data_IF_261699010554
#
_entry.id   IF_261699010554
#
_cell.length_a   1.000
_cell.length_b   1.000
_cell.length_c   1.000
_cell.angle_alpha   90.00
_cell.angle_beta   90.00
_cell.angle_gamma   90.00
#
_symmetry.space_group_name_H-M   'P 1'
#
loop_
_entity.id
_entity.type
_entity.pdbx_description
1 polymer ?
#
# COMPACT_ATOMS: atom_id res chain seq x y z
N UNK A 1 -5.90 -24.49 -32.27
CA UNK A 1 -6.20 -22.98 -31.26
C UNK A 1 -5.96 -22.61 -30.26
N UNK A 2 -5.33 -21.58 -30.15
CA UNK A 2 -4.95 -20.85 -29.22
C UNK A 2 -5.20 -21.16 -27.76
N UNK A 3 -4.87 -21.62 -26.81
CA UNK A 3 -5.30 -21.90 -25.52
C UNK A 3 -6.27 -20.77 -24.71
N UNK A 4 -6.92 -20.79 -24.43
CA UNK A 4 -7.53 -19.72 -24.07
C UNK A 4 -6.73 -19.18 -22.64
N UNK A 5 -5.95 -17.86 -22.60
CA UNK A 5 -5.24 -17.54 -20.66
C UNK A 5 -6.72 -17.79 -19.92
N UNK A 6 -5.93 -17.75 -18.79
CA UNK A 6 -7.01 -18.18 -17.85
C UNK A 6 -6.09 -16.75 -16.89
N UNK A 7 -7.28 -16.01 -16.43
CA UNK A 7 -6.84 -14.44 -15.57
C UNK A 7 -7.87 -15.20 -14.07
N UNK A 8 -6.86 -15.15 -12.84
CA UNK A 8 -7.46 -15.36 -11.71
C UNK A 8 -7.14 -13.97 -10.70
N UNK A 9 -8.52 -12.82 -10.43
CA UNK A 9 -8.70 -12.07 -9.57
C UNK A 9 -9.07 -12.09 -8.02
N UNK A 10 -7.76 -12.09 -7.69
CA UNK A 10 -7.46 -12.31 -6.11
C UNK A 10 -7.94 -10.57 -5.60
N UNK A 11 -8.60 -10.95 -4.62
CA UNK A 11 -8.75 -10.17 -3.45
C UNK A 11 -10.21 -9.89 -3.52
N UNK A 12 -10.75 -10.15 -3.95
CA UNK A 12 -12.48 -9.31 -3.98
C UNK A 12 -13.16 -9.34 -2.62
N UNK A 13 -12.18 -8.65 -1.78
CA UNK A 13 -12.94 -8.21 -0.29
C UNK A 13 -14.52 -8.16 0.03
N UNK A 14 -14.92 -7.12 -0.65
CA UNK A 14 -16.61 -6.46 -0.97
C UNK A 14 -17.22 -6.76 -2.55
N UNK A 15 -18.64 -6.63 -1.98
CA UNK A 15 -19.25 -7.09 -3.03
C UNK A 15 -19.01 -6.11 -4.50
N UNK A 16 -18.82 -4.90 -4.52
CA UNK A 16 -18.40 -3.47 -5.09
C UNK A 16 -17.12 -3.96 -5.81
N UNK A 17 -15.89 -4.47 -5.29
CA UNK A 17 -15.30 -4.72 -5.86
C UNK A 17 -14.98 -5.98 -7.11
N UNK A 18 -16.11 -7.32 -6.77
CA UNK A 18 -16.45 -7.97 -7.30
C UNK A 18 -16.97 -7.45 -8.37
N UNK A 19 -18.03 -6.73 -8.25
CA UNK A 19 -18.72 -6.34 -9.19
C UNK A 19 -18.06 -5.27 -10.45
N UNK A 20 -17.14 -4.84 -9.86
CA UNK A 20 -15.70 -4.09 -10.61
C UNK A 20 -15.42 -4.93 -11.97
N UNK A 21 -14.50 -5.82 -11.13
CA UNK A 21 -14.10 -6.97 -11.66
C UNK A 21 -14.65 -7.68 -12.77
N UNK A 22 -15.85 -7.95 -12.69
CA UNK A 22 -16.90 -8.75 -13.50
C UNK A 22 -17.21 -8.14 -14.65
N UNK A 23 -16.99 -6.44 -14.75
CA UNK A 23 -17.67 -5.49 -15.92
C UNK A 23 -16.15 -5.75 -17.11
N UNK A 24 -14.71 -5.61 -16.16
CA UNK A 24 -13.74 -5.64 -16.41
C UNK A 24 -13.26 -7.11 -17.23
N UNK A 25 -14.00 -8.22 -16.96
CA UNK A 25 -13.98 -9.91 -16.90
C UNK A 25 -14.53 -9.76 -18.52
N UNK A 26 -16.12 -8.87 -18.64
CA UNK A 26 -16.61 -8.92 -19.86
C UNK A 26 -15.93 -8.53 -21.11
N UNK A 27 -14.81 -7.57 -20.46
CA UNK A 27 -13.78 -7.48 -21.84
C UNK A 27 -12.84 -7.97 -21.99
N UNK A 28 -12.37 -8.71 -20.82
CA UNK A 28 -11.21 -9.51 -21.45
C UNK A 28 -11.86 -10.58 -22.38
N UNK A 29 -13.05 -10.73 -21.98
CA UNK A 29 -13.78 -12.44 -22.33
C UNK A 29 -13.68 -12.44 -23.69
N UNK A 30 -14.55 -10.54 -24.21
CA UNK A 30 -13.86 -10.62 -25.67
C UNK A 30 -13.14 -10.79 -26.73
N UNK A 31 -11.80 -10.57 -25.60
CA UNK A 31 -10.41 -10.71 -26.36
C UNK A 31 -9.90 -12.12 -26.16
N UNK A 32 -10.77 -13.34 -25.66
CA UNK A 32 -10.43 -15.00 -25.55
C UNK A 32 -10.26 -15.01 -24.04
N UNK A 33 -9.85 -14.36 -23.32
CA UNK A 33 -9.17 -14.52 -21.99
C UNK A 33 -10.56 -15.04 -20.74
N UNK A 34 -9.99 -16.45 -20.27
CA UNK A 34 -11.39 -16.96 -19.35
C UNK A 34 -10.62 -15.89 -18.01
N UNK A 35 -11.64 -15.50 -17.46
CA UNK A 35 -11.83 -14.99 -16.14
C UNK A 35 -12.37 -15.83 -14.77
N UNK A 36 -11.56 -16.38 -13.52
CA UNK A 36 -11.79 -16.57 -12.37
C UNK A 36 -11.70 -15.73 -11.29
N UNK A 37 -12.83 -15.95 -10.34
CA UNK A 37 -12.36 -15.13 -9.24
C UNK A 37 -12.75 -15.63 -7.52
N UNK A 38 -11.82 -15.10 -6.86
CA UNK A 38 -12.13 -15.23 -5.77
C UNK A 38 -12.40 -14.25 -4.42
N UNK A 39 -12.99 -15.23 -3.09
CA UNK A 39 -13.99 -14.45 -2.41
C UNK A 39 -13.45 -14.83 -1.00
N UNK A 40 -13.07 -13.96 -0.03
CA UNK A 40 -12.65 -14.39 1.31
C UNK A 40 -14.25 -14.58 1.81
N UNK A 41 -15.11 -14.75 1.71
CA UNK A 41 -16.60 -15.01 2.40
C UNK A 41 -17.08 -15.92 1.39
N UNK A 42 -17.56 -17.35 2.29
CA UNK A 42 -18.27 -17.91 1.47
C UNK A 42 -19.34 -17.81 0.47
N UNK A 43 -19.84 -16.68 1.76
CA UNK A 43 -21.91 -16.62 1.65
C UNK A 43 -21.50 -15.60 0.10
N UNK A 44 -20.93 -14.81 0.45
CA UNK A 44 -20.51 -14.15 -0.73
C UNK A 44 -20.80 -14.94 -2.33
N UNK A 45 -19.51 -15.72 -2.14
CA UNK A 45 -19.09 -16.69 -3.40
C UNK A 45 -20.82 -17.35 -4.04
N UNK A 46 -21.32 -18.04 -2.57
CA UNK A 46 -22.28 -18.61 -2.77
C UNK A 46 -23.85 -17.18 -3.68
N UNK A 47 -23.85 -16.23 -2.97
CA UNK A 47 -24.63 -15.45 -3.38
C UNK A 47 -24.15 -14.81 -5.11
N UNK A 48 -23.13 -14.49 -5.34
CA UNK A 48 -22.87 -14.55 -6.58
C UNK A 48 -22.97 -15.28 -7.75
N UNK A 49 -23.02 -16.82 -6.91
CA UNK A 49 -22.92 -17.92 -8.26
C UNK A 49 -24.51 -18.59 -8.25
N UNK A 50 -25.58 -17.73 -7.45
CA UNK A 50 -26.96 -18.11 -7.63
C UNK A 50 -27.56 -17.25 -8.24
N UNK A 51 -27.01 -15.91 -8.00
CA UNK A 51 -27.89 -14.51 -8.66
C UNK A 51 -27.14 -14.22 -10.01
N UNK A 52 -26.40 -14.53 -10.14
CA UNK A 52 -25.26 -13.76 -11.50
C UNK A 52 -24.59 -14.79 -11.95
N UNK A 53 -24.86 -15.76 -11.72
CA UNK A 53 -23.81 -17.28 -12.43
C UNK A 53 -22.55 -17.25 -12.24
N UNK A 54 -21.73 -16.10 -11.43
CA UNK A 54 -20.48 -16.10 -11.73
C UNK A 54 -19.85 -17.19 -10.62
N UNK A 55 -18.79 -17.92 -11.03
CA UNK A 55 -18.21 -18.77 -10.31
C UNK A 55 -17.04 -18.51 -9.47
N UNK A 56 -17.51 -18.34 -8.04
CA UNK A 56 -16.12 -17.53 -6.98
C UNK A 56 -15.54 -18.55 -6.47
N UNK A 57 -14.27 -18.75 -5.98
CA UNK A 57 -13.85 -19.72 -5.42
C UNK A 57 -13.39 -18.70 -4.25
N UNK A 58 -14.50 -19.74 -2.88
CA UNK A 58 -14.16 -19.00 -1.31
C UNK A 58 -12.93 -19.71 -0.91
N UNK A 59 -11.92 -19.28 -0.82
CA UNK A 59 -10.41 -19.89 -0.37
C UNK A 59 -10.45 -20.21 1.26
N UNK A 60 -11.18 -19.45 2.09
CA UNK A 60 -11.44 -19.70 3.56
C UNK A 60 -12.11 -21.32 3.18
N UNK A 61 -13.28 -21.21 2.37
CA UNK A 61 -14.41 -22.73 2.62
C UNK A 61 -13.24 -23.80 2.34
N UNK A 62 -12.65 -23.54 1.30
CA UNK A 62 -11.93 -24.34 0.60
C UNK A 62 -10.42 -24.67 1.80
N UNK A 63 -10.28 -24.21 2.93
CA UNK A 63 -9.40 -24.48 3.71
C UNK A 63 -10.24 -24.85 4.84
N UNK A 64 -11.48 -24.57 5.67
CA UNK A 64 -11.98 -25.28 5.93
C UNK A 64 -12.40 -26.78 5.76
N UNK A 65 -12.55 -27.36 4.37
CA UNK A 65 -13.12 -28.11 3.88
C UNK A 65 -12.10 -29.30 3.70
N UNK A 66 -10.88 -28.73 3.75
CA UNK A 66 -9.08 -29.62 3.50
C UNK A 66 -8.68 -29.55 5.01
N UNK A 67 -9.48 -29.37 5.46
CA UNK A 67 -8.30 -28.82 7.28
C UNK A 67 -7.70 -30.37 7.38
N UNK A 68 -6.81 -30.17 7.70
CA UNK A 68 -5.97 -30.97 8.85
C UNK A 68 -4.53 -30.51 8.99
N UNK A 69 -4.44 -31.31 10.02
CA UNK A 69 -2.68 -30.84 11.17
C UNK A 69 -1.48 -30.58 10.63
N UNK A 70 -0.82 -29.81 10.70
CA UNK A 70 0.11 -29.13 9.59
C UNK A 70 1.51 -28.97 10.82
N UNK A 71 2.73 -29.70 10.65
CA UNK A 71 3.35 -29.59 12.20
C UNK A 71 4.23 -27.99 11.88
N UNK A 72 3.65 -26.78 12.64
CA UNK A 72 3.83 -25.64 12.45
C UNK A 72 5.15 -25.43 12.16
N UNK A 73 6.41 -25.08 12.82
CA UNK A 73 7.90 -25.03 12.66
C UNK A 73 8.44 -25.73 11.59
N UNK A 74 8.12 -26.79 11.49
CA UNK A 74 8.67 -27.64 10.58
C UNK A 74 8.45 -26.94 8.71
N UNK A 75 7.30 -27.58 8.59
CA UNK A 75 6.47 -26.95 7.91
C UNK A 75 6.50 -25.17 7.78
N UNK A 76 6.84 -24.53 8.44
CA UNK A 76 7.36 -23.27 8.09
C UNK A 76 8.35 -23.08 6.90
N UNK A 77 9.72 -24.13 7.91
CA UNK A 77 11.35 -23.90 7.41
C UNK A 77 10.87 -24.39 6.32
N UNK A 78 10.57 -25.69 5.88
CA UNK A 78 10.12 -26.20 4.51
C UNK A 78 9.60 -25.51 3.50
N UNK A 79 8.47 -24.21 3.57
CA UNK A 79 8.14 -22.85 2.98
C UNK A 79 8.96 -22.38 2.51
N UNK A 80 9.69 -22.21 3.35
CA UNK A 80 10.65 -20.69 3.41
C UNK A 80 11.47 -21.34 1.84
N UNK A 81 12.14 -22.72 2.16
CA UNK A 81 12.92 -23.34 0.57
C UNK A 81 12.09 -23.22 -0.49
N UNK A 82 10.84 -23.76 -0.19
CA UNK A 82 9.73 -24.01 -1.10
C UNK A 82 9.92 -23.12 -1.52
N UNK A 83 9.21 -21.99 -1.25
CA UNK A 83 8.75 -20.63 -1.48
C UNK A 83 9.83 -19.31 -2.20
N UNK A 84 11.15 -19.63 -1.71
CA UNK A 84 12.14 -18.63 -1.92
C UNK A 84 11.93 -17.44 -0.82
N UNK A 85 11.68 -17.96 0.29
CA UNK A 85 11.41 -16.92 0.85
C UNK A 85 12.46 -16.53 2.13
N UNK A 86 13.30 -15.00 2.35
CA UNK A 86 14.27 -14.83 3.11
C UNK A 86 13.82 -15.36 4.44
N UNK A 87 12.64 -14.86 4.71
CA UNK A 87 12.13 -15.19 5.99
C UNK A 87 10.57 -15.63 6.07
N UNK A 88 10.10 -16.90 6.85
CA UNK A 88 8.73 -16.90 6.87
C UNK A 88 8.01 -16.08 7.25
N UNK A 89 8.25 -15.48 8.23
CA UNK A 89 8.20 -13.69 8.87
C UNK A 89 7.55 -12.29 7.71
N UNK A 90 8.16 -12.57 6.72
CA UNK A 90 7.58 -11.63 5.85
C UNK A 90 6.15 -12.23 4.90
N UNK A 91 5.52 -13.27 5.15
CA UNK A 91 4.35 -13.56 4.82
C UNK A 91 3.07 -13.13 5.26
N UNK A 92 2.95 -12.93 6.89
CA UNK A 92 2.21 -12.56 7.61
C UNK A 92 2.73 -11.01 8.36
N UNK A 93 3.69 -10.62 8.29
CA UNK A 93 3.85 -9.46 9.07
C UNK A 93 3.02 -8.33 8.34
N UNK A 94 2.73 -7.89 7.14
CA UNK A 94 2.16 -7.21 6.48
C UNK A 94 0.41 -7.20 6.78
N UNK A 95 0.05 -8.24 7.40
CA UNK A 95 -1.16 -8.67 7.38
C UNK A 95 -2.00 -7.99 8.69
N UNK A 96 -2.91 -7.09 8.90
CA UNK A 96 -3.30 -6.26 10.00
C UNK A 96 -4.16 -7.25 11.11
N UNK A 97 -4.85 -8.72 10.63
CA UNK A 97 -5.39 -9.49 10.81
C UNK A 97 -5.05 -10.29 11.78
N UNK A 98 -3.21 -10.40 11.48
CA UNK A 98 -2.75 -11.29 12.33
C UNK A 98 -1.58 -10.67 13.68
N UNK A 99 -1.30 -9.18 13.69
CA UNK A 99 -0.44 -8.53 14.24
C UNK A 99 -0.78 -9.03 15.63
N UNK A 100 -1.97 -9.41 16.33
CA UNK A 100 -1.82 -9.43 18.05
C UNK A 100 -2.56 -11.36 17.74
N UNK A 101 -1.87 -12.14 16.76
CA UNK A 101 -2.17 -13.49 16.87
C UNK A 101 -0.43 -13.96 17.40
N UNK A 102 -0.83 -15.10 17.99
CA UNK A 102 0.91 -15.64 18.31
C UNK A 102 1.37 -16.51 16.98
N UNK A 103 2.66 -16.66 17.12
CA UNK A 103 3.15 -17.08 16.01
C UNK A 103 2.99 -18.39 15.42
N UNK A 104 2.69 -19.37 16.28
CA UNK A 104 1.84 -21.07 15.82
C UNK A 104 0.77 -20.33 15.29
N UNK A 105 -0.23 -19.15 15.03
CA UNK A 105 -1.50 -18.79 14.26
C UNK A 105 -1.28 -18.43 13.40
N UNK A 106 0.25 -17.93 13.79
CA UNK A 106 0.25 -16.73 11.81
C UNK A 106 0.60 -18.09 10.78
N UNK A 107 1.99 -19.26 11.60
CA UNK A 107 2.59 -19.38 11.15
C UNK A 107 1.40 -20.82 10.05
N UNK A 108 0.35 -21.48 11.11
CA UNK A 108 -0.67 -22.21 11.14
C UNK A 108 -1.85 -21.77 9.58
N UNK A 109 -2.07 -19.89 9.60
CA UNK A 109 -3.03 -19.41 8.81
C UNK A 109 -2.18 -19.02 7.19
N UNK A 110 -1.09 -19.22 7.19
CA UNK A 110 0.26 -18.90 6.18
C UNK A 110 0.27 -20.34 5.11
N UNK A 111 0.40 -21.41 6.26
CA UNK A 111 0.26 -22.32 5.34
C UNK A 111 -0.55 -22.99 4.86
N UNK A 112 -1.84 -22.91 5.01
CA UNK A 112 -3.42 -23.17 4.81
C UNK A 112 -3.49 -22.54 3.52
N UNK A 113 -2.77 -20.97 3.60
CA UNK A 113 -3.08 -20.24 2.22
C UNK A 113 -2.29 -20.75 1.50
N UNK A 114 -0.97 -21.36 1.58
CA UNK A 114 -0.03 -21.61 0.61
C UNK A 114 -0.85 -22.50 0.06
N UNK A 115 -1.21 -23.76 0.65
CA UNK A 115 -1.93 -25.05 0.20
C UNK A 115 -3.19 -24.70 -0.67
N UNK A 116 -3.94 -23.92 0.16
CA UNK A 116 -5.15 -23.69 -0.83
C UNK A 116 -4.80 -22.61 -2.35
N UNK A 117 -3.82 -21.95 -2.44
CA UNK A 117 -3.51 -21.36 -3.29
C UNK A 117 -2.75 -22.59 -4.42
N UNK A 118 -2.08 -23.16 -3.75
CA UNK A 118 -0.98 -24.44 -4.76
C UNK A 118 -2.74 -25.17 -5.46
N UNK A 119 -3.82 -26.07 -4.55
CA UNK A 119 -4.70 -26.32 -5.14
C UNK A 119 -5.20 -25.62 -6.17
N UNK A 120 -5.72 -24.61 -5.74
CA UNK A 120 -6.67 -23.53 -6.51
C UNK A 120 -5.98 -23.06 -7.90
N UNK A 121 -4.44 -22.98 -7.95
CA UNK A 121 -4.19 -22.79 -9.03
C UNK A 121 -3.89 -24.14 -10.27
N UNK A 122 -3.32 -25.45 -9.51
CA UNK A 122 -3.77 -26.68 -10.18
C UNK A 122 -4.91 -27.30 -10.76
N UNK A 123 -5.92 -26.83 -10.07
CA UNK A 123 -7.70 -27.00 -10.46
C UNK A 123 -8.02 -26.11 -11.50
N UNK A 124 -7.25 -24.99 -11.57
CA UNK A 124 -7.63 -23.71 -12.72
C UNK A 124 -7.39 -23.39 -14.01
N UNK A 125 -5.92 -24.17 -13.65
CA UNK A 125 -5.17 -23.50 -14.93
C UNK A 125 -4.84 -22.63 -15.20
N UNK A 126 -4.45 -21.45 -14.23
CA UNK A 126 -4.17 -20.04 -14.36
C UNK A 126 -2.86 -19.44 -14.62
N UNK A 127 -2.69 -18.63 -15.83
CA UNK A 127 -1.97 -18.25 -16.55
C UNK A 127 -1.38 -17.30 -15.89
N UNK A 128 -2.24 -15.95 -15.13
CA UNK A 128 -1.95 -14.98 -14.55
C UNK A 128 -2.70 -14.49 -13.60
N UNK A 129 -2.21 -13.87 -12.41
CA UNK A 129 -3.30 -13.12 -10.84
C UNK A 129 -3.45 -11.83 -11.07
N UNK A 130 -4.12 -11.14 -10.98
CA UNK A 130 -4.59 -9.97 -11.00
C UNK A 130 -5.16 -9.51 -9.41
N UNK A 131 -4.28 -8.61 -8.57
CA UNK A 131 -5.03 -8.17 -7.40
C UNK A 131 -4.81 -6.70 -7.01
N UNK A 132 -5.92 -6.09 -6.34
CA UNK A 132 -5.64 -5.02 -5.69
C UNK A 132 -4.89 -4.91 -4.47
N UNK A 133 -5.15 -3.92 -4.30
CA UNK A 133 -4.62 -3.32 -2.78
C UNK A 133 -5.51 -3.77 -1.60
N UNK A 134 -4.86 -5.10 -0.67
CA UNK A 134 -5.78 -5.75 0.27
C UNK A 134 -5.56 -6.77 0.94
N UNK A 135 -6.16 -7.17 1.75
CA UNK A 135 -6.02 -8.33 2.89
C UNK A 135 -4.49 -8.78 2.34
N UNK A 136 -3.44 -8.49 2.75
CA UNK A 136 -1.74 -8.93 2.65
C UNK A 136 -1.56 -10.29 2.69
N UNK A 137 -1.85 -10.89 3.79
CA UNK A 137 -1.50 -12.69 3.84
C UNK A 137 -1.98 -13.09 2.64
N UNK A 138 -3.39 -13.06 1.98
CA UNK A 138 -3.79 -13.91 0.58
C UNK A 138 -2.55 -13.19 -0.16
N UNK A 139 -2.32 -11.99 -0.55
CA UNK A 139 -1.58 -10.58 -1.69
C UNK A 139 0.10 -11.91 -1.65
N UNK A 140 0.51 -11.56 -0.32
CA UNK A 140 1.78 -12.07 -0.12
C UNK A 140 1.65 -13.99 -0.49
N UNK A 141 0.90 -14.37 -0.15
CA UNK A 141 0.98 -15.55 -0.20
C UNK A 141 0.35 -16.74 -1.42
N UNK A 142 -0.41 -15.56 -2.39
CA UNK A 142 -0.61 -16.17 -4.00
C UNK A 142 0.24 -15.15 -4.87
N UNK A 143 0.92 -14.37 -4.35
CA UNK A 143 2.16 -14.32 -4.96
C UNK A 143 3.40 -15.12 -4.71
N UNK A 144 3.84 -15.72 -3.96
CA UNK A 144 5.26 -16.54 -3.70
C UNK A 144 4.49 -17.65 -4.43
N UNK A 145 3.29 -18.69 -4.45
CA UNK A 145 2.83 -19.63 -4.91
C UNK A 145 2.58 -19.61 -6.19
N UNK A 146 2.15 -18.48 -6.46
CA UNK A 146 2.10 -18.25 -8.54
C UNK A 146 3.75 -17.99 -9.24
N UNK A 147 4.50 -17.14 -8.66
CA UNK A 147 6.24 -17.13 -8.96
C UNK A 147 6.88 -18.32 -9.08
N UNK A 148 6.35 -19.81 -7.80
CA UNK A 148 6.91 -21.06 -8.27
C UNK A 148 6.57 -21.42 -9.20
N UNK A 149 5.21 -20.87 -9.37
CA UNK A 149 4.53 -22.13 -11.05
C UNK A 149 4.73 -21.54 -12.08
N UNK A 150 5.09 -20.23 -12.54
CA UNK A 150 5.83 -19.15 -13.47
C UNK A 150 4.36 -18.87 -14.15
N UNK A 151 3.49 -18.56 -13.04
CA UNK A 151 2.37 -17.84 -13.53
C UNK A 151 2.40 -16.61 -13.08
N UNK A 152 1.91 -15.59 -14.11
CA UNK A 152 2.37 -14.19 -14.15
C UNK A 152 1.62 -13.24 -13.15
N UNK A 153 2.40 -12.47 -12.07
CA UNK A 153 1.08 -11.77 -10.85
C UNK A 153 1.16 -10.21 -11.23
N UNK A 154 -0.17 -9.86 -11.59
CA UNK A 154 -0.28 -8.23 -11.42
C UNK A 154 -0.74 -7.39 -10.57
N UNK A 155 -0.67 -6.50 -10.10
CA UNK A 155 -0.90 -5.86 -8.32
C UNK A 155 -1.54 -4.45 -9.45
N UNK A 156 -2.63 -4.55 -8.88
CA UNK A 156 -2.86 -3.22 -9.58
C UNK A 156 -2.96 -1.95 -8.24
N UNK A 157 -2.20 -0.93 -8.54
CA UNK A 157 -1.71 -0.23 -7.23
C UNK A 157 -1.39 1.67 -7.90
N UNK A 158 -1.66 2.24 -6.64
CA UNK A 158 -1.89 3.61 -7.04
C UNK A 158 -0.94 4.48 -7.63
N UNK A 159 -1.07 5.44 -8.42
CA UNK A 159 0.05 6.29 -8.60
C UNK A 159 -0.31 7.55 -8.56
N UNK A 160 0.21 8.32 -7.96
CA UNK A 160 0.00 9.45 -7.56
C UNK A 160 0.26 10.62 -8.77
N UNK A 161 -0.20 10.06 -9.93
CA UNK A 161 -0.47 11.40 -10.99
C UNK A 161 -2.17 11.21 -11.37
N UNK A 162 -2.67 12.41 -11.96
CA UNK A 162 -4.25 12.36 -12.12
C UNK A 162 -4.93 11.34 -12.90
N UNK A 163 -6.00 10.61 -12.88
CA UNK A 163 -6.34 9.58 -13.35
C UNK A 163 -5.67 8.34 -13.46
N UNK A 164 -4.16 7.84 -12.73
CA UNK A 164 -3.99 6.96 -13.51
C UNK A 164 -3.35 6.03 -12.52
N UNK A 165 -2.53 4.55 -12.77
CA UNK A 165 -2.35 3.64 -11.60
C UNK A 165 -1.30 3.11 -12.83
N UNK A 166 -0.71 2.20 -11.60
CA UNK A 166 0.47 0.98 -12.37
C UNK A 166 -0.29 -0.62 -12.01
N UNK A 167 0.33 -1.28 -12.91
CA UNK A 167 0.30 -2.33 -12.44
C UNK A 167 1.92 -3.45 -12.16
N UNK A 168 2.19 -3.73 -10.91
CA UNK A 168 3.24 -4.01 -10.65
C UNK A 168 3.86 -5.51 -10.62
N UNK A 169 4.42 -6.17 -10.50
CA UNK A 169 5.05 -7.65 -11.16
C UNK A 169 5.33 -7.86 -9.83
N UNK A 170 5.94 -6.93 -8.56
CA UNK A 170 6.80 -7.17 -7.49
C UNK A 170 6.05 -6.86 -6.06
N UNK A 171 6.74 -7.39 -5.00
CA UNK A 171 6.46 -6.65 -3.77
C UNK A 171 6.86 -5.69 -3.40
N UNK A 172 7.74 -5.66 -4.29
CA UNK A 172 8.65 -4.34 -3.37
C UNK A 172 8.28 -2.40 -4.21
N UNK A 173 8.98 -1.67 -3.70
CA UNK A 173 8.73 -0.44 -3.69
C UNK A 173 9.01 0.59 -4.92
N UNK A 174 10.00 0.04 -5.78
CA UNK A 174 10.08 0.51 -7.03
C UNK A 174 9.16 -0.23 -8.27
N UNK A 175 8.35 0.51 -8.89
CA UNK A 175 7.14 -0.11 -9.52
C UNK A 175 7.15 0.18 -10.85
N UNK A 176 8.17 1.12 -11.22
CA UNK A 176 8.30 2.00 -12.76
C UNK A 176 9.59 1.46 -13.15
N UNK A 177 10.74 0.71 -12.56
CA UNK A 177 11.56 0.59 -12.82
C UNK A 177 12.50 1.45 -14.01
N UNK A 178 12.65 2.82 -13.30
CA UNK A 178 12.73 3.90 -14.67
C UNK A 178 14.16 4.62 -14.01
N UNK A 179 14.95 3.81 -14.87
CA UNK A 179 16.68 4.79 -14.87
C UNK A 179 16.54 5.69 -15.98
N UNK A 180 16.80 7.06 -14.96
CA UNK A 180 16.76 8.10 -16.28
C UNK A 180 18.06 8.74 -16.83
N UNK A 181 19.06 7.96 -16.43
CA UNK A 181 20.67 8.10 -16.52
C UNK A 181 20.12 7.33 -18.42
N UNK A 182 19.49 6.07 -18.29
CA UNK A 182 19.88 5.58 -19.91
C UNK A 182 18.84 6.04 -20.68
N UNK A 183 17.77 6.86 -20.27
CA UNK A 183 16.43 7.50 -20.85
C UNK A 183 17.27 8.45 -21.77
N UNK A 184 16.64 8.58 -23.23
CA UNK A 184 16.67 10.07 -24.00
C UNK A 184 16.43 11.00 -23.02
N UNK A 185 17.22 12.28 -23.01
CA UNK A 185 16.09 13.82 -22.79
C UNK A 185 15.29 14.25 -23.48
N UNK A 186 14.83 14.83 -23.24
CA UNK A 186 13.35 15.22 -23.53
C UNK A 186 13.14 15.60 -24.81
N UNK A 187 12.59 15.63 -25.96
CA UNK A 187 12.65 16.83 -26.51
C UNK A 187 11.60 18.23 -26.38
N UNK A 188 12.02 19.39 -26.97
CA UNK A 188 10.90 20.32 -26.91
C UNK A 188 9.60 20.44 -26.69
N UNK A 189 9.26 19.23 -27.46
CA UNK A 189 7.84 19.10 -27.27
C UNK A 189 7.06 18.39 -26.21
N UNK A 190 8.29 17.10 -25.64
CA UNK A 190 7.85 16.37 -24.57
C UNK A 190 8.48 17.33 -22.94
N UNK A 191 9.27 18.52 -23.41
CA UNK A 191 9.61 19.33 -22.15
C UNK A 191 8.14 20.30 -22.08
N UNK A 192 7.78 20.40 -23.05
CA UNK A 192 6.19 21.57 -22.78
C UNK A 192 5.40 20.20 -22.05
N UNK A 193 5.37 19.32 -22.49
CA UNK A 193 3.92 18.29 -21.99
C UNK A 193 4.63 17.76 -20.74
N UNK A 194 5.88 17.85 -20.19
CA UNK A 194 6.40 17.50 -18.80
C UNK A 194 6.06 18.63 -17.84
N UNK A 195 6.15 20.08 -18.71
CA UNK A 195 5.98 21.48 -17.62
C UNK A 195 4.36 21.50 -17.54
N UNK A 196 3.93 21.63 -18.59
CA UNK A 196 2.18 21.50 -18.69
C UNK A 196 1.66 20.44 -17.30
N UNK A 197 2.41 18.74 -17.38
CA UNK A 197 1.65 18.24 -15.93
C UNK A 197 2.29 18.82 -14.98
N UNK A 198 3.60 19.12 -14.51
CA UNK A 198 4.31 19.72 -12.93
C UNK A 198 3.40 20.67 -12.72
N UNK A 199 2.78 21.64 -13.80
CA UNK A 199 2.04 23.03 -13.05
C UNK A 199 0.84 22.24 -13.03
N UNK A 200 -0.04 21.32 -13.38
CA UNK A 200 -1.12 20.76 -12.92
C UNK A 200 -0.82 19.82 -11.77
N UNK A 201 0.08 19.56 -11.37
CA UNK A 201 0.65 19.01 -10.42
C UNK A 201 0.82 20.13 -9.26
N UNK A 202 1.27 20.95 -9.25
CA UNK A 202 1.32 22.40 -8.27
C UNK A 202 0.33 22.81 -7.88
N UNK A 203 -0.35 23.38 -9.04
CA UNK A 203 -1.89 24.04 -8.86
C UNK A 203 -3.11 23.28 -8.67
N UNK A 204 -3.24 21.48 -8.48
CA UNK A 204 -3.91 20.88 -8.14
C UNK A 204 -4.12 21.15 -6.69
N UNK A 205 -5.43 21.55 -5.90
CA UNK A 205 -5.96 21.35 -4.59
C UNK A 205 -4.94 19.93 -4.14
N UNK A 206 -4.17 20.37 -2.84
CA UNK A 206 -4.17 19.08 -2.25
C UNK A 206 -5.06 18.03 -2.55
N UNK A 207 -4.97 16.74 -2.75
CA UNK A 207 -5.98 15.80 -2.20
C UNK A 207 -6.06 15.40 -0.96
N UNK A 208 -6.54 16.98 0.27
CA UNK A 208 -7.00 16.53 1.40
C UNK A 208 -8.10 15.57 1.46
N UNK A 209 -7.90 14.50 1.93
CA UNK A 209 -8.54 13.43 2.44
C UNK A 209 -9.64 14.60 3.62
N UNK A 210 -10.61 15.23 3.06
CA UNK A 210 -11.54 15.30 3.85
C UNK A 210 -12.10 14.42 4.57
N UNK A 211 -11.00 14.82 6.04
CA UNK A 211 -11.26 13.85 7.30
C UNK A 211 -12.67 14.27 7.95
N UNK A 212 -13.60 12.85 7.48
CA UNK A 212 -14.92 13.21 8.38
C UNK A 212 -14.45 11.87 9.94
N UNK A 213 -14.72 12.59 11.01
CA UNK A 213 -14.60 11.92 12.34
C UNK A 213 -15.19 10.59 12.05
N UNK A 214 -14.40 9.68 13.01
CA UNK A 214 -15.09 8.64 13.15
C UNK A 214 -16.62 8.84 13.95
N UNK A 215 -17.60 9.28 13.01
CA UNK A 215 -18.62 9.19 13.88
C UNK A 215 -19.35 8.23 13.73
N UNK A 216 -20.05 7.58 15.34
CA UNK A 216 -20.44 6.34 14.87
C UNK A 216 -21.88 6.26 14.45
N UNK A 217 -21.78 6.72 13.00
CA UNK A 217 -22.86 6.10 11.48
C UNK A 217 -23.34 4.86 12.24
N UNK A 218 -24.60 4.64 12.14
CA UNK A 218 -25.09 3.65 11.80
C UNK A 218 -24.79 2.44 10.95
N UNK A 219 -23.97 3.04 10.11
CA UNK A 219 -23.62 1.89 9.15
C UNK A 219 -22.60 1.73 9.44
N UNK A 220 -21.47 2.03 10.53
CA UNK A 220 -20.37 1.45 10.88
C UNK A 220 -20.47 0.84 12.59
N UNK A 221 -21.81 0.87 12.89
CA UNK A 221 -22.14 0.26 14.22
C UNK A 221 -22.79 -1.08 13.37
N UNK A 222 -23.89 -1.33 12.56
CA UNK A 222 -24.46 -1.61 11.70
C UNK A 222 -23.26 -3.23 10.81
N UNK A 223 -22.11 -2.46 10.20
CA UNK A 223 -21.35 -3.24 10.05
C UNK A 223 -20.00 -4.06 11.30
N UNK A 224 -20.21 -3.16 12.30
CA UNK A 224 -19.51 -3.69 13.30
C UNK A 224 -20.55 -5.10 14.20
N UNK A 225 -21.84 -4.96 13.90
CA UNK A 225 -23.07 -6.08 14.12
C UNK A 225 -23.11 -7.03 13.17
N UNK A 226 -23.19 -6.61 12.03
CA UNK A 226 -22.65 -7.72 11.03
C UNK A 226 -21.65 -8.38 11.17
N UNK A 227 -20.26 -8.11 11.06
CA UNK A 227 -19.09 -8.78 11.78
C UNK A 227 -18.97 -9.58 12.96
N UNK A 228 -19.88 -9.09 14.33
CA UNK A 228 -19.99 -9.95 15.03
C UNK A 228 -21.04 -11.24 14.85
N UNK A 229 -21.98 -11.08 14.04
CA UNK A 229 -23.26 -11.90 13.81
C UNK A 229 -21.66 -12.83 12.15
N UNK A 230 -21.38 -12.74 11.64
CA UNK A 230 -20.94 -13.37 10.19
C UNK A 230 -19.49 -14.50 11.86
N UNK A 231 -18.65 -13.92 12.37
CA UNK A 231 -17.69 -14.36 13.21
C UNK A 231 -18.82 -15.45 14.09
N UNK A 232 -20.10 -14.93 14.82
CA UNK A 232 -20.39 -16.55 15.70
C UNK A 232 -21.44 -17.05 14.46
N UNK A 233 -21.57 -16.90 13.64
CA UNK A 233 -22.61 -18.13 12.80
C UNK A 233 -22.46 -18.23 11.35
N UNK A 234 -21.97 -17.74 10.68
CA UNK A 234 -21.12 -18.34 9.34
C UNK A 234 -20.32 -18.67 8.96
N UNK A 235 -19.21 -17.75 9.11
CA UNK A 235 -17.48 -17.68 8.28
C UNK A 235 -16.40 -17.86 9.69
N UNK A 236 -16.17 -18.60 10.20
CA UNK A 236 -15.46 -19.45 11.51
C UNK A 236 -14.32 -19.46 11.15
N UNK A 237 -13.73 -19.50 10.29
CA UNK A 237 -12.55 -19.76 9.67
C UNK A 237 -11.90 -18.14 8.92
N UNK A 238 -12.48 -17.50 8.56
CA UNK A 238 -12.21 -15.91 8.29
C UNK A 238 -12.56 -15.21 9.54
N UNK A 239 -13.26 -15.11 9.98
CA UNK A 239 -13.37 -14.59 11.75
C UNK A 239 -13.81 -15.25 12.88
N UNK A 240 -12.85 -16.25 13.25
CA UNK A 240 -12.66 -16.50 14.98
C UNK A 240 -13.73 -15.65 15.36
N UNK A 241 -13.64 -16.26 16.93
CA UNK A 241 -14.77 -15.42 17.60
C UNK A 241 -13.42 -14.29 18.45
N UNK A 242 -12.40 -14.93 18.52
CA UNK A 242 -11.68 -13.96 19.52
C UNK A 242 -11.23 -12.89 18.28
N UNK A 243 -10.99 -12.99 16.86
CA UNK A 243 -10.74 -11.88 16.07
C UNK A 243 -12.08 -10.79 16.37
N UNK A 244 -12.76 -11.23 17.04
CA UNK A 244 -14.11 -9.63 17.02
C UNK A 244 -13.93 -9.00 18.42
N UNK A 245 -13.52 -9.84 19.52
CA UNK A 245 -12.99 -8.88 20.74
C UNK A 245 -11.62 -8.21 20.77
N UNK A 246 -10.53 -8.60 19.55
CA UNK A 246 -9.33 -7.87 19.30
C UNK A 246 -9.69 -6.92 18.36
N UNK A 247 -10.70 -6.83 17.42
CA UNK A 247 -10.83 -5.69 16.74
C UNK A 247 -11.62 -4.47 17.71
N UNK A 248 -12.59 -5.12 18.49
CA UNK A 248 -13.44 -4.16 19.30
C UNK A 248 -12.25 -3.39 20.26
N UNK A 249 -11.44 -4.08 20.98
CA UNK A 249 -10.00 -3.96 21.66
C UNK A 249 -9.37 -2.48 20.73
N UNK A 250 -9.16 -3.21 19.64
CA UNK A 250 -8.12 -2.34 18.66
C UNK A 250 -9.13 -0.61 18.60
N UNK A 251 -10.46 -0.49 18.22
CA UNK A 251 -11.47 0.42 17.65
C UNK A 251 -10.88 1.00 19.18
N UNK A 252 -11.40 0.37 20.62
CA UNK A 252 -11.71 1.47 21.40
C UNK A 252 -10.15 1.97 21.80
N UNK A 253 -8.67 1.25 21.59
CA UNK A 253 -7.73 1.67 22.01
C UNK A 253 -7.49 3.13 20.86
N UNK A 254 -8.23 3.01 19.13
CA UNK A 254 -7.54 4.07 18.86
C UNK A 254 -8.65 5.48 19.20
N UNK A 255 -9.74 4.88 19.81
CA UNK A 255 -10.63 6.07 19.72
C UNK A 255 -9.72 6.79 21.01
N UNK A 256 -9.69 6.03 22.27
CA UNK A 256 -8.70 6.55 23.39
C UNK A 256 -7.70 7.31 22.92
N UNK A 257 -6.66 6.48 21.72
CA UNK A 257 -5.48 7.39 21.80
C UNK A 257 -5.73 8.88 21.14
N UNK A 258 -6.35 8.74 20.40
CA UNK A 258 -7.05 10.11 19.25
C UNK A 258 -7.58 11.18 20.52
N UNK A 259 -8.34 10.48 21.40
CA UNK A 259 -8.34 11.81 22.59
C UNK A 259 -7.63 12.25 23.39
N UNK A 260 -6.71 10.97 23.75
CA UNK A 260 -5.47 11.88 24.86
C UNK A 260 -4.71 12.23 24.04
N UNK A 261 -4.27 12.34 22.59
CA UNK A 261 -3.40 12.63 21.91
C UNK A 261 -3.64 14.21 21.80
N UNK A 262 -4.55 14.46 22.01
CA UNK A 262 -5.08 15.63 21.66
C UNK A 262 -3.96 16.69 22.20
N UNK A 263 -3.57 16.75 23.55
CA UNK A 263 -2.55 18.32 23.87
C UNK A 263 -1.37 17.48 24.24
N UNK A 264 -0.98 16.70 23.13
CA UNK A 264 0.53 16.33 23.04
C UNK A 264 0.83 17.42 21.77
N UNK A 265 0.30 18.06 21.11
CA UNK A 265 -0.33 18.36 19.70
C UNK A 265 0.85 19.65 19.81
N UNK A 266 1.71 20.48 18.77
CA UNK A 266 1.68 21.72 18.78
C UNK A 266 1.32 22.26 17.35
N UNK A 267 1.52 23.55 17.58
CA UNK A 267 1.01 24.68 16.83
C UNK A 267 2.08 24.67 15.60
N UNK A 268 2.43 24.47 14.01
CA UNK A 268 3.08 24.65 13.34
C UNK A 268 4.06 25.67 13.30
N UNK A 269 5.05 26.36 13.24
CA UNK A 269 5.90 27.50 13.61
C UNK A 269 6.52 27.28 11.59
N UNK A 270 6.48 28.31 10.88
CA UNK A 270 6.27 28.02 9.41
C UNK A 270 7.38 28.94 8.84
N UNK A 271 7.74 29.99 10.57
CA UNK A 271 9.42 30.86 10.25
C UNK A 271 10.10 30.82 9.97
N UNK A 272 9.98 29.45 11.01
CA UNK A 272 11.81 29.18 11.42
C UNK A 272 12.59 27.78 10.33
N UNK A 273 13.59 27.91 10.98
CA UNK A 273 14.38 26.50 9.62
C UNK A 273 14.05 25.15 10.22
N UNK A 274 13.43 24.19 9.21
CA UNK A 274 12.84 23.07 9.79
C UNK A 274 12.60 21.99 8.66
N UNK A 275 12.89 20.73 8.90
CA UNK A 275 12.50 19.79 8.02
C UNK A 275 11.06 19.11 8.54
N UNK A 276 10.92 18.72 7.27
CA UNK A 276 9.30 17.94 7.66
C UNK A 276 9.73 16.23 7.83
N UNK A 277 9.16 16.07 8.62
CA UNK A 277 8.83 14.36 8.83
C UNK A 277 7.30 13.86 8.52
N UNK A 278 6.60 13.44 7.49
CA UNK A 278 5.37 12.76 7.58
C UNK A 278 5.35 11.31 8.24
N UNK A 279 5.04 10.99 9.21
CA UNK A 279 4.57 9.94 10.01
C UNK A 279 3.40 9.23 9.02
N UNK A 280 3.88 7.82 8.99
CA UNK A 280 3.31 6.55 7.83
C UNK A 280 2.03 5.80 9.12
N UNK A 281 1.17 5.36 8.45
CA UNK A 281 0.47 4.22 8.99
C UNK A 281 1.39 3.26 8.99
N UNK A 282 1.77 3.12 10.49
CA UNK A 282 2.56 1.57 10.88
C UNK A 282 1.95 0.57 10.34
N UNK A 283 0.91 0.14 10.13
CA UNK A 283 -0.47 -0.73 9.92
C UNK A 283 -0.27 -1.02 8.17
N UNK A 284 0.49 0.36 7.33
CA UNK A 284 0.21 0.25 5.75
C UNK A 284 1.28 -0.63 5.11
N UNK A 285 1.08 -1.48 3.97
CA UNK A 285 1.66 -2.31 3.29
C UNK A 285 3.27 -1.67 2.73
N UNK A 286 2.70 -0.53 2.77
CA UNK A 286 4.23 0.68 2.76
C UNK A 286 5.13 0.29 3.25
N UNK A 287 4.51 0.70 4.69
CA UNK A 287 5.17 0.16 5.48
C UNK A 287 6.13 -0.78 5.81
N UNK A 288 5.15 -2.11 6.04
CA UNK A 288 4.94 -3.82 6.90
C UNK A 288 5.80 -4.37 5.77
N UNK A 289 5.64 -4.50 4.36
CA UNK A 289 6.66 -5.01 3.62
C UNK A 289 7.41 -4.23 2.14
N UNK A 290 7.15 -2.99 2.56
CA UNK A 290 8.29 -2.38 1.50
C UNK A 290 9.38 -1.88 2.55
N UNK A 291 9.04 -1.50 3.33
CA UNK A 291 10.07 -0.96 4.58
C UNK A 291 10.19 -1.37 5.80
N UNK A 292 10.44 -2.39 6.64
CA UNK A 292 10.37 -3.14 7.23
C UNK A 292 11.41 -2.41 8.59
N UNK A 293 12.34 -1.71 7.92
CA UNK A 293 13.26 -1.13 9.10
C UNK A 293 12.94 -0.30 9.51
N UNK A 294 11.77 0.72 8.82
CA UNK A 294 11.34 2.08 8.93
C UNK A 294 9.69 1.98 9.92
N UNK A 295 10.04 0.55 10.96
CA UNK A 295 8.97 0.68 11.55
C UNK A 295 8.32 1.11 12.39
N UNK A 296 9.79 1.21 13.34
CA UNK A 296 9.97 1.97 14.72
C UNK A 296 10.08 3.40 14.25
N UNK A 297 9.14 4.23 13.96
CA UNK A 297 9.64 5.92 13.10
C UNK A 297 9.64 6.70 14.51
N UNK A 298 9.72 6.18 16.09
CA UNK A 298 9.82 7.07 16.87
C UNK A 298 11.51 7.17 16.80
N UNK A 299 11.81 6.26 16.91
CA UNK A 299 13.21 5.78 16.80
C UNK A 299 13.85 6.62 15.38
N UNK A 300 13.37 6.39 14.22
CA UNK A 300 13.69 6.95 12.85
C UNK A 300 13.61 8.78 13.60
N UNK A 301 12.32 9.10 13.66
CA UNK A 301 12.51 10.61 14.63
C UNK A 301 13.68 10.75 15.44
N UNK A 302 14.30 10.03 16.03
CA UNK A 302 15.06 10.57 17.08
C UNK A 302 16.37 10.59 16.21
N UNK A 303 16.76 9.08 15.36
CA UNK A 303 18.06 9.48 14.26
C UNK A 303 17.76 10.77 13.45
N UNK A 304 16.41 11.39 12.94
CA UNK A 304 16.82 12.44 12.28
C UNK A 304 16.78 13.65 12.86
N UNK A 305 16.21 13.91 14.20
CA UNK A 305 16.42 14.62 14.99
C UNK A 305 18.06 15.29 15.41
N UNK A 306 18.54 14.04 15.93
CA UNK A 306 20.25 14.00 16.29
C UNK A 306 20.77 14.39 15.15
N UNK A 307 20.62 14.17 14.29
CA UNK A 307 21.22 14.39 13.07
C UNK A 307 21.25 15.53 12.05
N UNK A 308 20.37 16.34 12.79
CA UNK A 308 19.95 18.09 12.06
C UNK A 308 21.01 18.87 12.60
N UNK A 309 21.36 19.81 11.55
CA UNK A 309 22.70 20.62 11.98
C UNK A 309 22.09 21.53 13.07
N UNK A 310 22.74 22.71 13.59
CA UNK A 310 22.35 23.17 15.08
C UNK A 310 21.36 24.57 14.31
N UNK A 311 20.26 24.98 15.46
CA UNK A 311 19.48 25.81 14.52
C UNK A 311 18.53 25.45 13.90
N UNK A 312 18.28 24.21 13.63
CA UNK A 312 17.22 23.60 12.59
C UNK A 312 16.27 22.33 13.67
N UNK A 313 15.09 22.55 13.47
CA UNK A 313 13.91 22.17 14.10
C UNK A 313 13.57 20.53 13.13
N UNK A 314 12.93 19.64 13.16
CA UNK A 314 12.09 18.70 12.88
C UNK A 314 10.47 18.53 12.58
N UNK A 315 9.86 18.86 11.83
CA UNK A 315 8.33 18.92 12.51
C UNK A 315 8.08 17.49 12.00
N UNK A 316 7.16 16.94 13.05
CA UNK A 316 6.78 15.69 12.77
C UNK A 316 5.48 15.44 12.48
N UNK A 317 4.27 15.17 11.76
CA UNK A 317 3.22 15.24 11.40
C UNK A 317 2.27 13.89 11.66
N UNK A 318 1.58 13.62 12.20
CA UNK A 318 0.66 12.45 12.61
C UNK A 318 0.08 11.99 11.03
N UNK A 319 -0.23 11.02 10.24
CA UNK A 319 -0.79 10.24 9.04
C UNK A 319 -2.58 10.84 9.67
N UNK A 320 -3.20 11.51 9.13
CA UNK A 320 -4.63 11.78 8.40
C UNK A 320 -5.46 10.49 8.48
N UNK A 321 -5.12 9.29 8.02
CA UNK A 321 -5.61 8.49 8.19
C UNK A 321 -5.40 7.39 9.06
N UNK A 322 -4.67 7.67 9.74
CA UNK A 322 -4.00 6.39 11.02
C UNK A 322 -4.33 7.14 12.29
N UNK A 323 -5.53 8.39 11.95
CA UNK A 323 -5.74 8.60 13.80
C UNK A 323 -5.96 7.69 14.57
N UNK A 324 -4.90 7.81 16.09
CA UNK A 324 -5.06 7.09 17.04
C UNK A 324 -4.14 5.41 16.69
N UNK A 325 -4.20 5.64 15.71
CA UNK A 325 -2.99 4.26 15.95
C UNK A 325 -1.75 4.20 16.33
N UNK A 326 -1.34 5.56 16.20
CA UNK A 326 -0.14 5.31 17.54
C UNK A 326 -0.61 5.54 18.18
N UNK A 327 0.46 4.97 19.20
CA UNK A 327 0.01 4.99 20.70
C UNK A 327 0.60 6.50 21.58
N UNK A 328 -0.56 6.83 22.87
CA UNK A 328 -0.40 8.37 23.49
C UNK A 328 1.55 7.96 23.99
N UNK A 329 1.78 6.89 24.50
CA UNK A 329 3.21 6.51 25.16
C UNK A 329 4.12 7.21 23.78
N UNK A 330 4.16 6.70 22.68
CA UNK A 330 4.73 7.05 21.65
C UNK A 330 5.07 8.18 21.26
N UNK A 331 3.62 8.85 21.18
CA UNK A 331 3.56 10.33 20.46
C UNK A 331 4.33 11.30 21.74
N UNK A 332 4.18 10.81 23.05
CA UNK A 332 4.56 11.51 24.22
C UNK A 332 6.53 11.46 24.29
N UNK A 333 7.07 10.03 23.64
CA UNK A 333 8.31 10.20 23.34
C UNK A 333 8.88 10.79 22.57
N UNK A 334 8.30 11.14 21.42
CA UNK A 334 8.29 11.77 19.91
C UNK A 334 8.25 13.82 20.56
N UNK A 335 7.53 13.81 21.31
CA UNK A 335 7.39 15.28 21.38
C UNK A 335 8.47 15.39 22.83
N UNK A 336 9.35 14.47 23.48
CA UNK A 336 9.84 15.19 24.29
C UNK A 336 11.59 14.75 23.83
N UNK A 337 11.51 14.71 22.44
CA UNK A 337 13.09 14.71 21.88
C UNK A 337 13.17 16.10 21.52
N UNK A 338 14.23 16.30 21.69
CA UNK A 338 14.51 17.76 21.71
C UNK A 338 14.55 18.12 20.49
N UNK A 339 14.20 19.35 19.83
CA UNK A 339 14.17 20.16 18.44
C UNK A 339 13.07 19.34 17.73
N UNK A 340 12.24 18.65 18.25
CA UNK A 340 11.15 18.23 17.81
C UNK A 340 9.94 19.03 17.77
N UNK A 341 8.97 19.27 16.72
CA UNK A 341 7.72 19.55 17.25
C UNK A 341 6.54 18.59 16.16
N UNK A 342 5.81 17.91 17.45
CA UNK A 342 4.68 17.47 17.27
C UNK A 342 3.48 17.67 16.60
N UNK A 343 3.06 17.86 15.44
CA UNK A 343 1.95 18.53 15.09
C UNK A 343 0.79 18.03 14.50
N UNK A 344 -0.48 18.04 14.67
CA UNK A 344 -1.99 17.39 14.81
C UNK A 344 -1.74 17.16 13.13
N UNK A 345 -2.61 15.95 13.04
CA UNK A 345 -2.92 15.58 11.60
C UNK A 345 -3.78 16.25 10.31
N UNK A 346 -4.29 17.43 11.23
CA UNK A 346 -4.90 18.46 10.38
C UNK A 346 -4.08 19.65 9.90
N UNK A 347 -2.86 19.70 9.96
CA UNK A 347 -2.29 20.41 9.78
C UNK A 347 -2.12 20.32 8.32
N UNK A 348 -2.04 21.47 7.45
CA UNK A 348 -1.90 21.70 5.91
C UNK A 348 -0.60 20.48 5.74
N UNK A 349 -0.21 19.32 4.24
CA UNK A 349 1.09 18.80 4.38
C UNK A 349 1.85 20.10 3.53
N UNK A 350 1.09 20.41 2.50
CA UNK A 350 1.67 21.38 1.86
C UNK A 350 1.92 22.73 1.98
N UNK A 351 1.65 23.06 3.47
CA UNK A 351 2.02 24.50 3.73
C UNK A 351 3.26 24.00 4.77
N UNK A 352 3.40 22.60 5.12
CA UNK A 352 4.48 22.70 5.80
C UNK A 352 5.50 21.89 4.59
N UNK A 353 5.39 21.53 3.62
CA UNK A 353 6.74 21.21 2.34
C UNK A 353 6.81 22.54 1.74
N UNK A 354 6.02 23.33 1.95
CA UNK A 354 6.63 24.87 0.70
C UNK A 354 7.27 25.32 2.40
N UNK A 355 6.75 25.99 3.03
CA UNK A 355 7.91 25.82 3.97
C UNK A 355 9.25 25.73 4.76
N UNK A 356 9.06 24.22 4.52
CA UNK A 356 10.61 23.30 5.00
C UNK A 356 11.64 23.40 4.10
N UNK A 357 12.64 23.75 4.92
CA UNK A 357 14.15 23.66 4.23
C UNK A 357 14.58 21.89 3.48
N UNK A 358 13.96 20.93 4.09
CA UNK A 358 14.15 19.78 2.87
C UNK A 358 13.26 19.01 3.95
N UNK A 359 12.04 17.89 2.81
CA UNK A 359 11.50 17.11 3.35
C UNK A 359 12.40 15.50 3.87
N UNK A 360 12.02 14.85 4.96
CA UNK A 360 12.82 13.67 4.88
C UNK A 360 11.17 12.46 4.87
N UNK A 361 11.65 11.66 4.42
CA UNK A 361 10.42 10.80 4.13
C UNK A 361 10.83 8.98 3.82
N UNK A 362 10.27 8.24 4.31
CA UNK A 362 10.17 7.04 3.72
C UNK A 362 9.99 6.59 2.58
N UNK A 363 8.86 6.05 2.24
CA UNK A 363 7.91 6.22 0.86
C UNK A 363 6.63 6.85 0.78
N UNK A 364 6.77 8.04 1.56
CA UNK A 364 5.16 8.68 1.51
C UNK A 364 4.67 9.47 -0.13
N UNK A 365 3.60 9.42 -0.27
CA UNK A 365 3.56 10.33 -1.37
C UNK A 365 3.73 11.98 -1.33
N UNK A 366 3.92 12.85 -0.06
CA UNK A 366 4.45 13.67 0.82
C UNK A 366 6.15 13.81 -0.10
N UNK A 367 6.65 12.78 -0.15
CA UNK A 367 8.24 13.30 -1.21
C UNK A 367 8.05 13.40 -2.47
N UNK A 368 7.00 13.15 -3.24
CA UNK A 368 6.64 13.00 -4.43
C UNK A 368 6.15 14.25 -4.68
N UNK A 369 5.50 14.92 -3.57
CA UNK A 369 4.46 16.36 -3.97
C UNK A 369 5.75 17.21 -3.49
N UNK A 370 6.65 16.96 -2.69
CA UNK A 370 7.69 18.09 -2.35
C UNK A 370 8.59 18.01 -3.29
N UNK A 371 9.02 16.97 -4.30
CA UNK A 371 10.04 17.35 -5.26
C UNK A 371 9.23 17.68 -6.79
N UNK A 372 8.13 17.82 -6.85
CA UNK A 372 7.17 18.02 -7.76
C UNK A 372 6.97 20.17 -7.35
N UNK A 373 7.07 20.30 -6.08
CA UNK A 373 7.27 21.54 -5.57
C UNK A 373 9.04 22.08 -5.38
N UNK A 374 9.97 21.71 -6.22
CA UNK A 374 11.18 21.47 -6.52
C UNK A 374 11.56 21.65 -5.14
N UNK A 375 11.22 21.21 -4.14
CA UNK A 375 11.68 20.83 -2.58
C UNK A 375 12.86 19.28 -2.53
N UNK A 376 13.99 19.79 -1.74
CA UNK A 376 14.92 18.57 -1.82
C UNK A 376 14.03 17.70 -0.81
N UNK A 377 14.45 16.10 -1.38
CA UNK A 377 13.65 15.17 -0.26
C UNK A 377 14.83 14.45 0.03
N UNK A 378 14.94 13.96 1.37
CA UNK A 378 15.82 12.70 1.95
C UNK A 378 14.66 11.64 1.85
N UNK A 379 15.17 10.59 0.86
CA UNK A 379 14.45 9.35 0.79
C UNK A 379 15.72 8.07 2.27
N UNK A 380 14.67 7.60 2.64
CA UNK A 380 14.72 6.77 3.82
C UNK A 380 14.29 5.10 3.30
N UNK A 381 13.53 5.03 2.55
CA UNK A 381 12.80 4.14 2.17
C UNK A 381 12.70 3.95 0.49
N UNK A 382 12.52 2.68 0.10
CA UNK A 382 11.91 2.18 -1.29
C UNK A 382 10.90 2.97 -1.69
N UNK A 383 11.10 4.12 -2.85
CA UNK A 383 9.39 4.46 -3.05
C UNK A 383 9.87 5.07 -5.03
N UNK A 384 8.59 4.79 -5.20
CA UNK A 384 8.71 4.83 -6.99
C UNK A 384 9.58 5.67 -7.56
N UNK A 385 9.93 6.83 -6.55
CA UNK A 385 10.58 7.96 -6.78
C UNK A 385 12.15 7.81 -6.39
N UNK A 386 12.46 7.23 -6.09
CA UNK A 386 14.14 7.01 -4.82
C UNK A 386 14.61 6.16 -6.22
N UNK A 387 16.31 6.62 -6.50
CA UNK A 387 16.92 6.05 -6.92
C UNK A 387 17.22 6.43 -8.82
N UNK A 388 16.91 8.09 -8.65
CA UNK A 388 16.61 8.31 -10.22
C UNK A 388 17.37 9.91 -10.42
N UNK A 389 18.09 9.48 -9.12
CA UNK A 389 19.42 11.09 -9.35
C UNK A 389 17.87 12.38 -9.01
N UNK A 390 17.00 12.36 -8.16
CA UNK A 390 15.84 13.18 -7.81
C UNK A 390 16.06 13.16 -6.51
N UNK A 391 16.32 12.35 -6.09
CA UNK A 391 16.17 12.35 -4.33
C UNK A 391 17.88 12.54 -3.78
N UNK A 392 17.65 12.87 -2.39
CA UNK A 392 18.76 12.38 -1.32
C UNK A 392 18.69 11.10 -1.03
N UNK A 393 18.87 9.94 -1.55
CA UNK A 393 18.65 8.87 -0.96
C UNK A 393 20.10 8.32 0.07
N UNK A 394 18.75 7.73 1.09
CA UNK A 394 20.30 6.74 1.99
C UNK A 394 20.11 5.59 2.19
N UNK A 395 20.72 4.82 1.94
CA UNK A 395 21.50 3.72 2.07
C UNK A 395 21.79 3.23 3.52
N UNK A 396 22.67 4.28 4.19
CA UNK A 396 23.41 3.34 5.62
C UNK A 396 22.57 4.92 6.47
N UNK A 397 22.29 4.71 7.51
CA UNK A 397 21.48 5.50 8.13
C UNK A 397 22.94 6.18 9.14
N UNK A 398 24.03 5.57 9.15
CA UNK A 398 24.92 6.31 9.46
C UNK A 398 25.56 7.61 8.51
N UNK A 399 25.12 7.63 7.40
CA UNK A 399 25.44 8.72 6.40
C UNK A 399 24.21 9.62 6.38
N UNK A 400 22.85 9.40 7.16
CA UNK A 400 22.18 10.16 7.60
C UNK A 400 22.15 11.85 7.64
N UNK A 401 23.39 12.39 9.11
CA UNK A 401 23.90 13.63 9.06
C UNK A 401 24.73 14.29 7.79
N UNK A 402 25.46 13.83 7.29
CA UNK A 402 25.84 14.17 5.62
C UNK A 402 24.91 14.12 5.06
N UNK A 403 23.84 13.36 4.52
CA UNK A 403 22.45 13.42 3.58
C UNK A 403 21.65 14.66 3.61
N UNK A 404 21.17 14.77 5.06
CA UNK A 404 20.87 15.56 5.56
C UNK A 404 21.08 17.37 5.23
N UNK A 405 22.43 17.51 5.79
CA UNK A 405 23.14 18.24 5.03
C UNK A 405 23.24 19.35 3.80
N UNK A 406 23.46 17.53 2.94
CA UNK A 406 23.58 18.20 1.58
C UNK A 406 21.80 18.70 0.92
N UNK A 407 21.14 17.85 1.71
CA UNK A 407 19.76 18.22 1.16
C UNK A 407 19.18 19.67 1.81
N UNK A 408 19.63 20.39 2.68
CA UNK A 408 19.64 21.38 3.19
C UNK A 408 20.18 22.55 2.12
N UNK A 409 19.60 23.56 1.17
CA UNK A 409 19.92 24.55 0.37
C UNK A 409 20.23 23.42 -0.78
N UNK A 410 20.09 22.82 -0.82
CA UNK A 410 20.19 21.74 -2.00
C UNK A 410 18.99 21.97 -3.05
N UNK A 411 18.94 21.55 -4.07
CA UNK A 411 17.54 21.53 -4.95
C UNK A 411 17.63 19.98 -5.35
N UNK A 412 16.18 19.75 -6.33
CA UNK A 412 16.52 18.46 -7.15
C UNK A 412 16.93 18.78 -8.30
N UNK A 413 17.07 17.97 -9.47
CA UNK A 413 17.45 19.07 -10.63
C UNK A 413 16.01 18.85 -11.76
N UNK A 414 15.60 19.87 -11.51
CA UNK A 414 14.32 20.13 -12.34
C UNK A 414 14.14 19.41 -13.94
N UNK A 415 15.24 19.81 -14.40
CA UNK A 415 15.60 18.67 -15.65
C UNK A 415 15.33 17.04 -15.63
N UNK A 416 15.75 16.74 -14.57
CA UNK A 416 15.47 15.19 -14.38
C UNK A 416 13.94 15.01 -13.53
N UNK A 417 13.55 15.82 -12.53
CA UNK A 417 12.12 15.66 -12.46
C UNK A 417 11.12 16.14 -13.24
N UNK A 418 11.03 16.88 -14.65
CA UNK A 418 10.34 16.90 -15.91
C UNK A 418 10.35 15.40 -16.48
N UNK A 419 12.16 15.10 -16.37
CA UNK A 419 12.13 13.69 -17.19
C UNK A 419 11.43 12.73 -16.66
N UNK A 420 11.78 11.96 -15.51
CA UNK A 420 10.50 11.44 -14.47
C UNK A 420 9.27 11.60 -14.70
N UNK A 421 8.69 12.87 -14.66
CA UNK A 421 7.09 12.93 -14.72
C UNK A 421 6.60 12.30 -15.73
N UNK A 422 7.30 12.59 -17.59
CA UNK A 422 7.37 12.61 -18.57
C UNK A 422 7.04 11.16 -18.90
N UNK A 423 8.21 10.45 -18.20
CA UNK A 423 8.29 8.82 -18.47
C UNK A 423 7.50 7.90 -17.26
N UNK A 424 7.65 8.54 -16.11
CA UNK A 424 6.45 8.00 -15.10
C UNK A 424 4.98 8.36 -16.31
N UNK A 425 4.42 9.34 -16.77
CA UNK A 425 3.04 8.92 -17.34
C UNK A 425 2.83 8.38 -18.53
N UNK A 426 4.11 7.79 -19.15
CA UNK A 426 4.03 6.74 -20.18
C UNK A 426 3.86 5.66 -19.34
N UNK A 427 4.41 5.17 -19.02
CA UNK A 427 4.34 3.74 -18.00
C UNK A 427 3.13 3.34 -16.96
N UNK A 428 2.71 4.29 -16.71
CA UNK A 428 1.80 4.12 -15.92
C UNK A 428 0.53 4.04 -17.23
N UNK A 429 -1.00 3.34 -16.74
CA UNK A 429 -2.22 3.24 -17.47
C UNK A 429 -3.04 4.26 -16.87
N UNK A 430 -3.85 4.82 -17.81
CA UNK A 430 -5.04 5.50 -17.45
C UNK A 430 -6.08 5.08 -16.76
N UNK A 431 -6.92 5.56 -15.74
CA UNK A 431 -8.16 4.93 -15.12
C UNK A 431 -7.91 4.98 -13.85
N UNK A 432 -9.20 4.75 -13.20
CA UNK A 432 -9.46 4.82 -11.83
C UNK A 432 -9.64 3.06 -11.00
N UNK A 433 -9.05 2.66 -10.42
CA UNK A 433 -9.33 0.48 -10.13
C UNK A 433 -10.11 1.16 -8.32
N UNK A 434 -9.89 2.17 -8.15
CA UNK A 434 -10.53 2.68 -6.83
C UNK A 434 -11.82 2.65 -6.46
N UNK A 435 -12.60 1.89 -7.40
CA UNK A 435 -14.24 1.61 -6.72
C UNK A 435 -15.07 3.14 -6.91
N UNK A 436 -14.32 3.98 -7.42
CA UNK A 436 -14.92 5.17 -7.64
C UNK A 436 -15.77 5.57 -8.80
N UNK A 437 -15.17 4.85 -9.87
CA UNK A 437 -15.79 4.95 -11.15
C UNK A 437 -16.31 3.53 -11.64
N UNK A 438 -17.43 3.93 -11.97
CA UNK A 438 -17.94 2.33 -13.14
C UNK A 438 -18.30 2.76 -14.41
N UNK A 439 -17.62 3.99 -14.49
CA UNK A 439 -18.67 4.05 -16.19
C UNK A 439 -17.51 2.92 -17.04
N UNK A 440 -18.18 2.69 -18.36
CA UNK A 440 -17.64 1.48 -19.49
C UNK A 440 -16.24 2.29 -19.97
N UNK A 441 -16.05 3.77 -19.87
CA UNK A 441 -14.70 4.40 -20.48
C UNK A 441 -13.91 3.75 -19.12
N UNK A 442 -13.95 3.71 -18.23
CA UNK A 442 -13.08 3.41 -17.30
C UNK A 442 -12.49 1.99 -17.05
N UNK A 443 -14.01 0.92 -16.95
CA UNK A 443 -13.73 -0.50 -17.22
C UNK A 443 -12.86 -0.89 -18.40
N UNK A 444 -13.59 0.07 -19.49
CA UNK A 444 -11.80 -0.36 -20.56
C UNK A 444 -11.13 -0.20 -20.85
N UNK A 445 -10.29 1.07 -20.01
CA UNK A 445 -9.19 1.50 -19.73
C UNK A 445 -8.53 0.76 -18.73
N UNK A 446 -9.20 0.40 -17.45
CA UNK A 446 -8.57 -1.12 -16.76
C UNK A 446 -8.56 -2.23 -17.18
N UNK A 447 -9.17 -2.73 -18.00
CA UNK A 447 -9.56 -3.89 -19.24
C UNK A 447 -8.14 -3.67 -19.89
N UNK A 448 -7.79 -2.96 -20.50
CA UNK A 448 -6.85 -2.67 -21.46
C UNK A 448 -5.57 -2.82 -20.60
N UNK A 449 -5.28 -1.81 -19.51
CA UNK A 449 -4.14 -1.90 -19.29
C UNK A 449 -3.57 -3.34 -18.60
N UNK A 450 -4.27 -3.75 -18.05
CA UNK A 450 -4.96 -5.92 -17.73
C UNK A 450 -4.31 -6.64 -19.05
N UNK A 451 -4.64 -6.60 -20.07
CA UNK A 451 -4.19 -7.36 -21.08
C UNK A 451 -3.10 -6.74 -22.03
N UNK A 452 -2.48 -5.85 -21.75
CA UNK A 452 -1.06 -5.15 -22.25
C UNK A 452 -0.31 -5.90 -21.47
N UNK A 453 -0.62 -5.93 -20.06
CA UNK A 453 0.12 -6.65 -19.22
C UNK A 453 0.21 -7.87 -19.03
N UNK A 454 -1.00 -8.88 -19.52
CA UNK A 454 -0.80 -10.23 -19.65
C UNK A 454 -0.22 -10.60 -21.44
N UNK A 455 -0.03 -9.58 -21.76
CA UNK A 455 0.48 -9.77 -23.28
C UNK A 455 1.64 -9.29 -23.37
N UNK A 456 2.73 -8.97 -22.55
CA UNK A 456 3.72 -8.86 -22.38
C UNK A 456 4.53 -9.93 -22.19
N UNK A 457 5.59 -10.31 -23.52
CA UNK A 457 6.04 -11.64 -23.56
C UNK A 457 7.76 -11.12 -23.54
#
# INVERSE_FOLDING_TARGET
>A
MAMSKTVLFIGAHNKREIEFYIRVAKHLSSEGIQTKFTSQYHRHAVELRRNKGVDVLAVPHWIESNWHDIPDLEAARAAEAKYDLISFRQVYNGDRELFECDESECIDRSLRYFEAWEALFDANSVDAVVSAIGGELIRTTSFFAARRRGIKTSYLNFFPLPHRFVLVSTLHGDFLNLDLTSLPDLSPVQDVEARALLEQLINRSPRFFRWHPPTLEAEYVGKTFSRWYFALFTDRYAYPSRWVFRKSRYISRRVFNHFFSRTLYEQPRLDGKFLFFPLHDSEDFQLRVRAPHCQNQEFIVQLIAESLPIGYNLCVKEHPNFLGGIDTSTLRWIKQIPNVTLLPPQVSALDLISAAEAIVTINSTVGFEALVRGKPVVSLGPSFYRGKGITFDVDNFYDLPKTIKQAIGGKPDEKLVKKFLYYAMRKSHQGDYTLRDFSEENISLVAQAILEEIERV
#
